data_IF_516091173937
#
_entry.id   IF_516091173937
#
_cell.length_a   1.000
_cell.length_b   1.000
_cell.length_c   1.000
_cell.angle_alpha   90.00
_cell.angle_beta   90.00
_cell.angle_gamma   90.00
#
_symmetry.space_group_name_H-M   'P 1'
#
loop_
_entity.id
_entity.type
_entity.pdbx_description
1 polymer ?
#
# COMPACT_ATOMS: atom_id res chain seq x y z
N UNK A 1 7.80 0.21 0.20
CA UNK A 1 6.43 0.54 -0.41
C UNK A 1 6.27 -0.17 -1.81
N UNK A 2 5.47 -0.31 -2.03
CA UNK A 2 5.39 -1.40 -3.17
C UNK A 2 6.13 -0.59 -4.28
N UNK A 3 6.54 -1.30 -5.25
CA UNK A 3 6.69 -0.61 -7.13
C UNK A 3 5.75 -1.21 -7.63
N UNK A 4 5.48 -0.04 -8.90
CA UNK A 4 4.82 -0.36 -9.80
C UNK A 4 5.65 -0.93 -11.12
N UNK A 5 5.23 -2.32 -11.43
CA UNK A 5 5.80 -2.77 -13.04
C UNK A 5 4.62 -3.22 -13.86
N UNK A 6 5.15 -3.30 -14.97
CA UNK A 6 4.22 -4.14 -16.06
C UNK A 6 4.33 -5.24 -16.37
N UNK A 7 4.03 -6.18 -16.33
CA UNK A 7 3.93 -7.52 -16.53
C UNK A 7 2.37 -7.88 -17.98
N UNK A 8 2.84 -8.52 -18.75
CA UNK A 8 1.84 -9.21 -19.86
C UNK A 8 1.12 -7.22 -20.17
N UNK A 9 1.51 -6.28 -20.81
CA UNK A 9 1.01 -4.87 -20.60
C UNK A 9 0.10 -4.65 -19.90
N UNK A 10 -0.10 -5.12 -18.87
CA UNK A 10 -1.01 -5.09 -17.49
C UNK A 10 -0.44 -4.37 -16.12
N UNK A 11 -0.80 -3.31 -15.55
CA UNK A 11 0.25 -2.73 -14.58
C UNK A 11 -0.40 -3.50 -13.41
N UNK A 12 0.73 -3.89 -12.86
CA UNK A 12 0.87 -4.44 -11.22
C UNK A 12 1.51 -3.50 -10.17
N UNK A 13 1.47 -3.75 -9.32
CA UNK A 13 1.96 -3.39 -7.93
C UNK A 13 2.82 -4.84 -7.30
N UNK A 14 4.00 -4.55 -6.65
CA UNK A 14 4.51 -5.43 -5.62
C UNK A 14 6.02 -5.05 -5.54
N UNK A 15 6.54 -5.84 -5.08
CA UNK A 15 7.89 -6.04 -4.34
C UNK A 15 9.21 -6.54 -5.16
N UNK A 16 10.39 -6.20 -5.47
CA UNK A 16 11.59 -6.90 -5.76
C UNK A 16 12.10 -7.11 -5.13
N UNK A 17 13.00 -7.83 -5.35
CA UNK A 17 13.91 -8.78 -4.01
C UNK A 17 13.36 -9.48 -3.27
N UNK A 18 13.85 -9.24 -2.14
CA UNK A 18 13.65 -9.38 -0.85
C UNK A 18 12.36 -8.67 -0.45
N UNK A 19 11.38 -9.46 0.32
CA UNK A 19 10.44 -8.78 1.11
C UNK A 19 9.91 -9.39 2.58
N UNK A 20 9.62 -8.89 3.67
CA UNK A 20 9.03 -9.28 4.75
C UNK A 20 8.05 -8.17 4.88
N UNK A 21 7.12 -8.93 5.26
CA UNK A 21 5.98 -8.53 5.37
C UNK A 21 5.59 -8.52 6.97
N UNK A 22 5.37 -7.71 8.02
CA UNK A 22 5.36 -7.78 9.04
C UNK A 22 3.98 -7.75 9.62
N UNK A 23 3.26 -8.75 10.26
CA UNK A 23 2.40 -9.09 10.95
C UNK A 23 1.86 -8.78 12.49
N UNK A 24 1.13 -7.70 12.85
CA UNK A 24 1.25 -7.38 13.92
C UNK A 24 -0.30 -8.27 14.81
N UNK A 25 -0.35 -9.39 15.35
CA UNK A 25 -0.72 -10.11 16.12
C UNK A 25 -1.15 -9.59 17.82
N UNK A 26 -1.87 -9.92 18.22
CA UNK A 26 -3.04 -9.11 19.72
C UNK A 26 -3.58 -10.75 20.63
N UNK A 27 -2.63 -11.01 21.18
CA UNK A 27 -2.97 -12.28 21.84
C UNK A 27 -4.04 -11.78 22.89
N UNK A 28 -5.25 -12.92 22.57
CA UNK A 28 -6.65 -12.97 23.60
C UNK A 28 -6.06 -13.17 25.19
N UNK A 29 -5.14 -14.53 25.30
CA UNK A 29 -4.49 -14.50 26.83
C UNK A 29 -3.18 -14.67 26.75
N UNK A 30 -2.65 -13.37 26.74
CA UNK A 30 -0.98 -13.06 27.31
C UNK A 30 -0.44 -14.26 28.08
N UNK A 31 0.68 -14.53 27.88
CA UNK A 31 1.34 -15.94 29.07
C UNK A 31 1.06 -17.35 28.55
N UNK A 32 -0.41 -17.64 27.73
CA UNK A 32 -0.54 -18.78 27.51
C UNK A 32 0.16 -19.14 26.09
N UNK A 33 0.54 -20.24 26.01
CA UNK A 33 1.05 -21.29 24.49
C UNK A 33 0.15 -20.62 23.73
N UNK A 34 0.80 -20.71 22.55
CA UNK A 34 -0.20 -20.34 20.93
C UNK A 34 0.49 -20.80 20.19
N UNK A 35 0.06 -21.50 19.01
CA UNK A 35 -0.05 -21.69 17.74
C UNK A 35 -0.61 -20.98 16.87
N UNK A 36 0.68 -20.36 15.68
CA UNK A 36 0.35 -19.23 15.19
C UNK A 36 0.10 -20.49 13.62
N UNK A 37 -0.65 -19.90 12.88
CA UNK A 37 -0.38 -20.51 11.06
C UNK A 37 -0.86 -19.74 10.64
N UNK A 38 -0.04 -19.89 9.07
CA UNK A 38 -0.27 -18.03 8.37
C UNK A 38 -0.53 -19.13 6.85
N UNK A 39 -0.87 -18.87 5.89
CA UNK A 39 -1.22 -19.34 4.52
C UNK A 39 -1.00 -18.20 3.85
N UNK A 40 0.26 -17.90 3.10
CA UNK A 40 0.96 -17.13 1.96
C UNK A 40 0.63 -17.36 0.65
N UNK A 41 -0.34 -16.53 0.05
CA UNK A 41 -0.79 -17.05 -1.70
C UNK A 41 0.11 -15.95 -2.14
N UNK A 42 0.97 -15.79 -3.17
CA UNK A 42 1.27 -15.26 -3.75
C UNK A 42 1.79 -15.17 -5.22
N UNK A 43 2.01 -14.13 -6.28
CA UNK A 43 2.31 -14.48 -7.29
C UNK A 43 3.61 -13.73 -7.38
N UNK A 44 4.80 -14.67 -8.49
CA UNK A 44 6.27 -14.85 -7.93
C UNK A 44 6.36 -14.30 -10.00
N UNK A 45 6.66 -12.87 -10.26
CA UNK A 45 6.62 -12.27 -11.57
C UNK A 45 8.27 -12.71 -12.10
N UNK A 46 8.46 -12.87 -12.84
CA UNK A 46 9.77 -12.57 -14.36
C UNK A 46 8.96 -12.47 -15.66
N UNK A 47 9.18 -12.89 -16.62
CA UNK A 47 8.62 -12.92 -17.78
C UNK A 47 6.81 -13.66 -17.57
N UNK A 48 6.83 -14.49 -16.42
CA UNK A 48 5.45 -15.09 -16.47
C UNK A 48 5.11 -15.08 -15.00
N UNK A 49 4.06 -14.64 -14.57
CA UNK A 49 3.40 -15.07 -13.19
C UNK A 49 3.15 -16.25 -12.56
N UNK A 50 3.82 -16.49 -11.76
CA UNK A 50 3.34 -18.21 -10.91
C UNK A 50 2.70 -18.11 -10.02
N UNK A 51 2.05 -19.20 -9.80
CA UNK A 51 1.19 -18.43 -8.59
C UNK A 51 1.82 -19.68 -7.68
N UNK A 52 2.01 -18.69 -6.11
CA UNK A 52 2.84 -19.52 -5.17
C UNK A 52 1.84 -19.65 -3.90
N UNK A 53 1.88 -21.11 -3.45
CA UNK A 53 0.84 -21.25 -2.36
C UNK A 53 2.08 -21.67 -1.38
N UNK A 54 2.14 -21.10 0.30
CA UNK A 54 2.94 -21.83 1.24
C UNK A 54 2.24 -21.42 2.58
N UNK A 55 2.43 -22.75 3.65
CA UNK A 55 1.89 -22.90 5.16
C UNK A 55 3.10 -22.56 5.28
N UNK A 56 2.63 -21.33 6.94
CA UNK A 56 3.88 -21.56 8.19
C UNK A 56 3.10 -21.60 8.95
N UNK A 57 3.86 -22.32 10.26
CA UNK A 57 3.54 -22.60 11.40
C UNK A 57 4.49 -22.10 12.47
N UNK A 58 4.27 -21.09 13.62
CA UNK A 58 5.05 -20.87 14.99
C UNK A 58 4.48 -21.21 16.09
N UNK A 59 4.96 -21.84 16.70
CA UNK A 59 4.31 -22.65 17.87
C UNK A 59 5.40 -21.77 19.22
N UNK A 60 4.56 -20.83 20.00
CA UNK A 60 5.11 -20.29 21.39
C UNK A 60 4.58 -20.80 21.77
N UNK A 61 5.51 -21.51 23.24
CA UNK A 61 5.67 -21.92 24.53
C UNK A 61 4.57 -20.68 25.30
N UNK A 62 4.01 -21.29 26.77
CA UNK A 62 3.33 -20.80 27.47
C UNK A 62 4.79 -20.05 28.54
N UNK A 63 4.37 -18.73 28.19
CA UNK A 63 5.24 -17.26 29.12
C UNK A 63 5.61 -17.91 30.60
N UNK A 64 6.47 -18.69 31.36
CA UNK A 64 6.27 -18.83 33.23
C UNK A 64 7.07 -17.18 33.51
N UNK A 65 6.69 -16.92 34.91
CA UNK A 65 7.55 -16.05 35.57
C UNK A 65 8.60 -15.97 35.60
N UNK A 66 9.72 -15.30 35.02
CA UNK A 66 10.93 -15.65 35.29
C UNK A 66 11.70 -15.89 33.57
N UNK A 67 11.03 -16.46 32.57
CA UNK A 67 11.54 -16.36 31.38
C UNK A 67 11.79 -15.51 30.80
N UNK A 68 13.03 -14.76 30.85
CA UNK A 68 13.02 -13.90 30.15
C UNK A 68 12.50 -14.24 28.53
N UNK A 69 12.01 -13.52 27.62
CA UNK A 69 11.34 -13.59 26.48
C UNK A 69 12.50 -13.74 25.45
N UNK A 70 12.97 -14.71 25.33
CA UNK A 70 13.84 -15.61 24.06
C UNK A 70 13.53 -14.60 22.85
N UNK A 71 13.73 -13.04 22.61
CA UNK A 71 13.14 -12.41 21.63
C UNK A 71 15.00 -13.31 20.51
N UNK A 72 14.50 -13.77 19.64
CA UNK A 72 15.55 -13.75 18.40
C UNK A 72 15.51 -12.91 17.84
N UNK A 73 16.70 -12.11 18.45
CA UNK A 73 17.29 -10.82 18.20
C UNK A 73 17.15 -11.03 16.88
N UNK A 74 17.84 -11.64 15.80
CA UNK A 74 18.36 -11.68 14.50
C UNK A 74 16.70 -11.25 13.86
N UNK A 75 15.46 -12.39 14.05
CA UNK A 75 14.79 -12.49 13.68
C UNK A 75 13.77 -10.47 14.02
N UNK A 76 14.12 -10.21 15.13
CA UNK A 76 13.29 -9.00 15.52
C UNK A 76 14.42 -7.69 14.60
N UNK A 77 14.84 -7.94 15.05
CA UNK A 77 16.06 -6.77 13.61
C UNK A 77 16.05 -6.71 12.53
N UNK A 78 15.40 -7.75 11.81
CA UNK A 78 15.28 -8.07 10.05
C UNK A 78 13.38 -7.95 10.04
N UNK A 79 12.96 -8.03 10.76
CA UNK A 79 11.03 -7.56 11.13
C UNK A 79 11.47 -6.47 11.38
N UNK A 80 12.50 -5.52 11.94
CA UNK A 80 12.21 -3.75 12.77
C UNK A 80 12.98 -3.25 11.22
N UNK A 81 13.51 -4.06 10.74
CA UNK A 81 14.42 -2.88 9.19
C UNK A 81 12.74 -2.71 8.17
N UNK A 82 11.91 -4.35 7.97
CA UNK A 82 11.43 -3.97 6.68
C UNK A 82 9.77 -3.28 7.52
N UNK A 83 9.76 -2.99 8.95
CA UNK A 83 8.44 -2.79 9.26
C UNK A 83 8.80 -1.29 8.79
N UNK A 84 9.94 -0.51 9.39
CA UNK A 84 10.33 0.89 9.07
C UNK A 84 9.63 1.30 7.65
N UNK A 85 9.71 0.46 6.35
CA UNK A 85 9.30 0.65 5.19
C UNK A 85 8.29 0.52 4.89
N UNK A 86 7.05 0.19 6.03
CA UNK A 86 5.93 -0.05 6.06
C UNK A 86 5.27 1.54 5.87
N UNK A 87 4.36 1.69 4.92
CA UNK A 87 3.96 3.17 4.70
C UNK A 87 2.97 3.38 5.89
N UNK A 88 3.27 4.95 6.51
CA UNK A 88 2.56 4.77 8.15
C UNK A 88 1.21 5.85 7.49
N UNK A 89 -0.30 4.62 8.24
CA UNK A 89 -1.52 5.25 8.11
C UNK A 89 -1.76 6.71 8.82
N UNK A 90 -2.68 7.21 7.89
CA UNK A 90 -3.16 8.72 8.14
C UNK A 90 -2.34 9.52 7.55
N UNK A 91 -2.73 11.21 7.68
CA UNK A 91 -2.33 12.44 7.26
C UNK A 91 -1.05 12.62 7.98
N UNK A 92 0.03 13.05 7.44
CA UNK A 92 1.32 13.62 7.96
C UNK A 92 1.49 15.50 7.55
N UNK A 93 2.14 16.32 7.60
CA UNK A 93 2.63 17.77 7.08
C UNK A 93 2.80 18.08 6.06
N UNK A 94 3.90 16.53 5.71
CA UNK A 94 4.26 16.68 4.54
C UNK A 94 3.29 16.11 3.33
N UNK A 95 2.36 15.33 3.41
CA UNK A 95 1.47 15.26 2.98
C UNK A 95 -0.15 15.43 3.46
N UNK A 96 -0.58 16.38 2.95
CA UNK A 96 -2.17 16.76 3.52
C UNK A 96 -3.42 16.58 2.25
N UNK A 97 -4.40 16.96 2.59
CA UNK A 97 -5.72 17.09 1.43
C UNK A 97 -5.75 16.03 0.50
N UNK A 98 -5.29 15.01 0.80
CA UNK A 98 -5.63 13.50 0.11
C UNK A 98 -7.00 13.74 -0.53
N UNK A 99 -7.67 13.79 -1.62
CA UNK A 99 -8.74 13.66 -2.20
C UNK A 99 -8.93 13.21 -3.59
N UNK A 100 -10.19 12.15 -3.50
CA UNK A 100 -10.74 11.21 -4.74
C UNK A 100 -11.73 11.90 -5.53
N UNK A 101 -11.83 11.19 -6.61
CA UNK A 101 -13.11 11.78 -7.11
C UNK A 101 -13.67 10.50 -8.21
N UNK A 102 -14.78 9.12 -8.18
CA UNK A 102 -14.61 8.36 -8.72
C UNK A 102 -15.61 8.79 -10.00
N UNK A 103 -15.43 8.87 -11.36
CA UNK A 103 -15.80 9.33 -12.50
C UNK A 103 -16.53 7.48 -13.11
N UNK A 104 -17.61 7.11 -12.63
CA UNK A 104 -18.36 5.84 -13.33
C UNK A 104 -18.08 6.08 -14.77
N UNK A 105 -19.10 7.03 -15.71
CA UNK A 105 -19.33 7.29 -17.03
C UNK A 105 -18.16 7.50 -17.64
N UNK A 106 -16.89 7.92 -17.40
CA UNK A 106 -15.86 8.41 -17.76
C UNK A 106 -14.77 6.78 -17.49
N UNK A 107 -15.24 5.97 -16.44
CA UNK A 107 -14.40 4.83 -15.87
C UNK A 107 -12.92 5.63 -15.67
N UNK A 108 -12.90 6.47 -14.47
CA UNK A 108 -11.55 6.97 -14.49
C UNK A 108 -11.47 7.42 -12.42
N UNK A 109 -10.46 6.86 -12.02
CA UNK A 109 -10.16 7.36 -10.75
C UNK A 109 -9.32 8.58 -10.77
N UNK A 110 -9.87 9.97 -10.43
CA UNK A 110 -8.80 10.78 -10.21
C UNK A 110 -8.32 11.39 -8.40
N UNK A 111 -7.23 11.41 -8.04
CA UNK A 111 -6.66 11.84 -6.94
C UNK A 111 -5.74 12.71 -6.86
N UNK A 112 -5.70 13.68 -6.01
CA UNK A 112 -5.48 15.02 -5.64
C UNK A 112 -4.56 14.89 -4.23
N UNK A 113 -3.88 15.48 -3.80
CA UNK A 113 -2.62 15.84 -2.74
C UNK A 113 -1.89 17.13 -2.55
N UNK A 114 -1.72 17.17 -1.70
CA UNK A 114 -1.09 18.62 -1.21
C UNK A 114 0.23 18.34 -0.73
N UNK A 115 1.16 18.58 -0.89
CA UNK A 115 2.34 18.72 0.02
C UNK A 115 2.82 19.72 0.23
N UNK A 116 3.58 19.65 1.58
CA UNK A 116 4.16 21.06 2.47
C UNK A 116 5.91 20.68 1.36
N UNK A 117 6.17 20.31 0.45
CA UNK A 117 7.45 20.48 0.15
C UNK A 117 6.96 19.56 -1.35
N UNK A 118 8.15 20.54 -2.61
CA UNK A 118 7.58 19.72 -3.93
C UNK A 118 7.50 18.14 -3.66
N UNK A 119 7.01 17.55 -4.69
CA UNK A 119 7.38 16.41 -4.67
C UNK A 119 8.33 15.89 -5.98
N UNK A 120 9.18 14.75 -5.41
CA UNK A 120 10.43 14.52 -6.54
C UNK A 120 10.03 13.41 -7.92
N UNK A 121 9.17 12.71 -7.23
CA UNK A 121 9.32 10.98 -8.23
C UNK A 121 7.85 10.88 -7.32
N UNK A 122 6.54 10.99 -7.07
CA UNK A 122 5.91 10.67 -6.55
C UNK A 122 5.08 9.19 -7.38
N UNK A 123 4.83 8.67 -6.60
CA UNK A 123 3.75 7.50 -7.17
C UNK A 123 2.41 7.24 -6.28
N UNK A 124 1.05 6.67 -6.81
CA UNK A 124 0.08 7.22 -6.30
C UNK A 124 -0.31 5.09 -6.44
N UNK A 125 -1.04 4.69 -5.05
CA UNK A 125 -1.71 3.33 -5.52
C UNK A 125 -2.81 3.46 -4.76
N UNK A 126 -3.90 3.12 -5.65
CA UNK A 126 -5.27 3.16 -4.83
C UNK A 126 -5.63 1.90 -4.63
N UNK A 127 -6.55 1.43 -3.97
CA UNK A 127 -7.07 0.15 -3.67
C UNK A 127 -8.49 0.35 -3.36
N UNK A 128 -9.49 -0.24 -3.28
CA UNK A 128 -11.18 -0.08 -3.74
C UNK A 128 -11.27 -1.76 -3.59
N UNK A 129 -11.16 -2.54 -2.73
CA UNK A 129 -11.00 -3.99 -2.60
C UNK A 129 -10.60 -4.64 -3.67
N UNK A 130 -11.08 -5.88 -3.54
CA UNK A 130 -10.13 -7.01 -4.45
C UNK A 130 -10.62 -6.81 -5.89
N UNK A 131 -11.69 -6.58 -5.97
CA UNK A 131 -12.07 -6.75 -7.46
C UNK A 131 -12.16 -5.39 -8.28
N UNK A 132 -11.79 -4.55 -7.97
CA UNK A 132 -11.51 -3.06 -8.66
C UNK A 132 -10.14 -2.96 -9.13
N UNK A 133 -10.08 -2.46 -10.34
CA UNK A 133 -8.48 -2.84 -11.03
C UNK A 133 -8.62 -1.90 -11.70
N UNK A 134 -6.80 -0.72 -11.60
CA UNK A 134 -6.51 0.22 -12.37
C UNK A 134 -5.58 0.22 -13.18
N UNK A 135 -5.63 0.76 -14.60
CA UNK A 135 -4.64 1.19 -15.64
C UNK A 135 -3.47 2.16 -15.20
N UNK A 136 -2.53 2.31 -15.59
CA UNK A 136 -1.36 2.77 -15.41
C UNK A 136 -2.26 4.81 -15.58
N UNK A 137 -1.66 5.07 -14.46
CA UNK A 137 -2.02 6.52 -13.98
C UNK A 137 -1.21 7.63 -15.01
N UNK A 138 -2.02 8.61 -15.32
CA UNK A 138 -1.16 10.22 -16.01
C UNK A 138 -1.10 10.75 -14.65
N UNK A 139 0.12 11.34 -13.77
CA UNK A 139 0.61 11.65 -13.17
C UNK A 139 1.40 12.89 -13.04
N UNK A 140 0.81 14.15 -12.66
CA UNK A 140 0.95 15.67 -13.16
C UNK A 140 0.90 16.22 -12.10
N UNK A 141 1.81 17.69 -11.94
CA UNK A 141 2.38 18.21 -10.66
C UNK A 141 1.94 19.66 -11.08
N UNK A 142 1.75 20.23 -10.18
CA UNK A 142 1.16 21.77 -10.04
C UNK A 142 1.69 22.63 -8.82
N UNK A 143 1.44 23.64 -8.77
CA UNK A 143 2.17 24.59 -7.56
C UNK A 143 3.27 24.57 -7.16
N UNK A 144 3.98 24.58 -8.08
CA UNK A 144 5.36 24.27 -8.16
C UNK A 144 6.00 22.61 -7.61
N UNK A 145 5.17 22.13 -7.93
CA UNK A 145 5.73 20.69 -7.34
C UNK A 145 4.66 20.01 -6.48
N UNK A 146 4.28 21.28 -5.73
CA UNK A 146 3.61 20.91 -4.55
C UNK A 146 2.18 20.13 -4.67
N UNK A 147 1.46 20.86 -5.56
CA UNK A 147 0.15 19.66 -5.54
C UNK A 147 0.22 18.51 -6.95
N UNK A 148 -0.13 17.78 -6.28
CA UNK A 148 -0.22 16.08 -7.07
C UNK A 148 -1.45 16.15 -7.41
N UNK A 149 -1.59 15.72 -8.76
CA UNK A 149 -2.70 15.14 -9.76
C UNK A 149 -2.46 14.00 -10.34
N UNK A 150 -3.21 13.07 -10.44
CA UNK A 150 -3.17 11.57 -10.68
C UNK A 150 -4.56 11.21 -11.48
N UNK A 151 -4.50 10.68 -12.61
CA UNK A 151 -5.71 9.99 -13.07
C UNK A 151 -5.81 8.57 -13.55
N UNK A 152 -6.03 7.77 -12.95
CA UNK A 152 -6.26 6.12 -13.31
C UNK A 152 -7.54 5.99 -13.88
N UNK A 153 -7.28 4.94 -15.21
CA UNK A 153 -8.27 4.39 -16.23
C UNK A 153 -9.02 3.11 -15.29
N UNK A 154 -9.98 3.08 -15.09
CA UNK A 154 -10.93 1.97 -13.91
C UNK A 154 -10.86 0.40 -15.06
N UNK A 155 -10.38 -0.65 -15.00
CA UNK A 155 -10.36 -1.36 -15.87
C UNK A 155 -11.33 -2.02 -15.36
N UNK A 156 -11.44 -2.36 -13.90
CA UNK A 156 -12.92 -3.19 -13.35
C UNK A 156 -13.55 -2.28 -12.33
N UNK A 157 -14.31 -2.22 -11.97
CA UNK A 157 -15.24 -1.58 -10.59
C UNK A 157 -16.09 -2.65 -10.11
N UNK A 158 -15.42 -3.00 -8.35
CA UNK A 158 -16.44 -3.89 -8.22
C UNK A 158 -17.88 -3.08 -7.33
N UNK A 159 -19.29 -3.59 -7.95
CA UNK A 159 -20.13 -2.34 -7.21
C UNK A 159 -19.95 -2.38 -5.86
N UNK A 160 -19.66 -2.92 -4.81
CA UNK A 160 -19.76 -3.44 -3.76
C UNK A 160 -18.08 -2.81 -3.18
N UNK A 161 -17.50 -1.75 -3.55
CA UNK A 161 -15.68 -1.40 -3.50
C UNK A 161 -16.45 -0.17 -2.18
N UNK A 162 -15.43 -0.38 -1.36
CA UNK A 162 -15.65 0.29 0.01
C UNK A 162 -14.66 1.91 -0.80
N UNK A 163 -14.58 2.76 0.15
CA UNK A 163 -14.41 3.76 0.07
C UNK A 163 -12.48 3.60 -0.47
N UNK A 164 -12.13 4.85 -1.36
CA UNK A 164 -11.11 4.61 -1.47
C UNK A 164 -9.98 4.49 -1.08
N UNK A 165 -8.89 3.93 -0.51
CA UNK A 165 -7.10 3.58 0.62
C UNK A 165 -6.63 4.45 -0.17
N UNK A 166 -5.83 5.60 -0.70
CA UNK A 166 -5.13 5.67 -0.98
C UNK A 166 -2.89 5.51 -0.20
N UNK A 167 -2.15 4.63 -0.88
CA UNK A 167 -0.14 4.65 -0.78
C UNK A 167 -0.25 5.96 -1.88
N UNK A 168 0.50 6.83 -1.02
CA UNK A 168 0.61 7.82 -2.39
C UNK A 168 2.36 7.24 -1.24
N UNK A 169 3.42 7.42 -2.11
CA UNK A 169 4.94 7.82 -2.29
C UNK A 169 6.28 8.75 -2.75
N UNK A 170 6.92 9.20 -2.32
CA UNK A 170 7.89 10.34 -2.79
C UNK A 170 8.87 9.85 -2.58
N UNK A 171 10.29 9.06 -2.70
CA UNK A 171 11.39 8.48 -2.12
C UNK A 171 11.09 7.94 -0.66
N UNK A 172 11.39 8.28 0.00
CA UNK A 172 11.72 7.71 1.17
C UNK A 172 10.07 7.61 2.15
N UNK A 173 9.24 8.39 1.73
CA UNK A 173 8.14 9.40 1.98
C UNK A 173 7.53 8.00 1.64
N UNK A 174 6.43 7.25 2.63
CA UNK A 174 5.24 6.70 2.57
C UNK A 174 3.81 6.78 2.95
N UNK A 175 3.23 7.07 2.73
CA UNK A 175 1.86 7.37 3.20
C UNK A 175 0.64 6.66 3.40
N UNK A 176 -0.18 5.88 3.73
CA UNK A 176 -1.80 5.21 3.41
C UNK A 176 -2.71 6.20 3.86
N UNK A 177 -3.48 6.79 3.32
CA UNK A 177 -4.48 7.31 3.83
C UNK A 177 -5.51 6.95 3.63
N UNK A 178 -7.43 7.17 4.23
CA UNK A 178 -8.19 7.17 3.50
C UNK A 178 -8.44 8.86 3.23
N UNK A 179 -8.92 8.41 1.59
CA UNK A 179 -9.05 10.08 0.65
C UNK A 179 -10.79 10.48 0.82
N UNK A 180 -10.64 11.65 1.47
CA UNK A 180 -11.78 12.50 1.11
C UNK A 180 -12.02 12.45 -0.56
N UNK A 181 -13.62 12.16 -0.62
CA UNK A 181 -14.36 12.02 -1.80
C UNK A 181 -14.72 13.49 -2.45
N UNK A 182 -14.85 13.87 -3.28
CA UNK A 182 -15.20 14.94 -4.45
C UNK A 182 -16.06 15.07 -4.95
N UNK A 183 -17.29 15.78 -4.92
CA UNK A 183 -18.32 16.38 -5.54
C UNK A 183 -18.10 15.91 -7.12
N UNK A 184 -17.14 16.61 -7.39
CA UNK A 184 -16.27 16.81 -9.09
C UNK A 184 -14.90 16.61 -9.66
N UNK A 185 -14.62 16.46 -11.00
CA UNK A 185 -13.17 15.52 -10.80
C UNK A 185 -12.57 17.10 -11.20
N UNK A 186 -11.40 17.03 -10.20
CA UNK A 186 -10.67 18.43 -10.68
C UNK A 186 -9.60 18.21 -11.53
N UNK A 187 -9.63 19.59 -12.40
CA UNK A 187 -9.43 19.75 -13.43
C UNK A 187 -7.88 19.00 -13.46
N UNK A 188 -7.74 18.65 -14.73
CA UNK A 188 -6.19 18.16 -14.88
C UNK A 188 -4.82 19.30 -14.74
N UNK A 189 -3.73 19.26 -14.65
CA UNK A 189 -3.06 20.36 -14.49
C UNK A 189 -2.32 20.39 -15.60
N UNK A 190 -2.06 21.30 -16.34
CA UNK A 190 -1.12 21.58 -17.98
C UNK A 190 0.53 20.73 -17.71
N UNK A 191 0.35 19.31 -18.53
CA UNK A 191 2.12 18.83 -18.53
C UNK A 191 2.63 20.08 -18.86
N UNK A 192 3.84 20.25 -18.54
CA UNK A 192 4.76 20.97 -18.57
C UNK A 192 5.77 20.18 -19.72
#
# INVERSE_FOLDING_TARGET
>A
APERFTAFGIQNFGYSGEVVLPVRIRLERPGEAVSLRAEANVLVCSDVCVPSSSTFALDLPAGGAGTQDAIDRTSAARIATFAARVPLVGPTEAISDVAVFVNEDDRTLTVTAQGSHSFEAPDVFPEMGSFTAFGAPDIRLADNGRALWAQFPILSLDPDAPAPVITLTDGDLARTVEARPLDASPPAPFAL
#
